data_IF_498310419371
#
_entry.id   IF_498310419371
#
_cell.length_a   1.000
_cell.length_b   1.000
_cell.length_c   1.000
_cell.angle_alpha   90.00
_cell.angle_beta   90.00
_cell.angle_gamma   90.00
#
_symmetry.space_group_name_H-M   'P 1'
#
loop_
_entity.id
_entity.type
_entity.pdbx_description
1 polymer ?
#
# COMPACT_ATOMS: atom_id res chain seq x y z
N UNK A 1 -8.27 -15.99 10.26
CA UNK A 1 -7.98 -14.48 10.57
C UNK A 1 -7.67 -13.52 9.65
N UNK A 2 -8.23 -12.73 9.52
CA UNK A 2 -8.69 -11.41 8.93
C UNK A 2 -7.29 -10.75 9.06
N UNK A 3 -6.87 -9.61 8.40
CA UNK A 3 -5.98 -8.32 7.91
C UNK A 3 -6.73 -7.70 7.58
N UNK A 4 -7.06 -6.26 8.35
CA UNK A 4 -7.73 -5.30 7.90
C UNK A 4 -6.90 -3.96 7.56
N UNK A 5 -6.52 -3.31 6.76
CA UNK A 5 -5.60 -2.33 6.23
C UNK A 5 -6.52 -1.36 6.55
N UNK A 6 -6.51 -0.28 7.25
CA UNK A 6 -7.56 0.93 7.14
C UNK A 6 -6.61 1.89 5.93
N UNK A 7 -7.16 2.23 4.90
CA UNK A 7 -6.31 2.81 4.41
C UNK A 7 -6.92 4.12 3.87
N UNK A 8 -5.74 5.27 3.91
CA UNK A 8 -6.17 7.25 3.41
C UNK A 8 -6.90 6.46 2.19
N UNK A 9 -7.93 7.54 1.92
CA UNK A 9 -8.51 7.77 0.54
C UNK A 9 -9.66 7.12 0.56
N UNK A 10 -10.39 7.15 -0.72
CA UNK A 10 -12.09 6.46 -0.90
C UNK A 10 -12.68 7.39 -0.80
N UNK A 11 -13.22 8.55 -0.41
CA UNK A 11 -13.63 10.15 -0.01
C UNK A 11 -14.91 9.49 0.63
N UNK A 12 -15.14 10.52 1.51
CA UNK A 12 -16.46 10.34 2.56
C UNK A 12 -17.76 9.85 1.97
N UNK A 13 -18.33 9.04 2.40
CA UNK A 13 -19.87 8.94 2.10
C UNK A 13 -20.25 9.57 2.01
N UNK A 14 -20.54 10.43 0.41
CA UNK A 14 -21.96 11.17 0.08
C UNK A 14 -20.86 11.91 -0.86
N UNK A 15 -19.68 12.03 -0.67
CA UNK A 15 -19.15 13.10 -1.84
C UNK A 15 -17.53 13.12 -2.62
N UNK A 16 -17.51 11.31 -3.37
CA UNK A 16 -16.28 10.88 -4.08
C UNK A 16 -16.82 10.24 -5.32
N UNK A 17 -16.41 10.88 -6.67
CA UNK A 17 -16.59 9.92 -7.81
C UNK A 17 -16.59 8.39 -7.55
N UNK A 18 -17.85 8.34 -6.89
CA UNK A 18 -17.74 6.52 -7.18
C UNK A 18 -17.25 6.00 -7.54
N UNK A 19 -16.85 5.70 -9.12
CA UNK A 19 -16.10 4.41 -9.69
C UNK A 19 -14.36 4.64 -9.51
N UNK A 20 -14.01 5.79 -9.25
CA UNK A 20 -12.30 5.90 -9.12
C UNK A 20 -11.64 5.57 -8.20
N UNK A 21 -12.37 5.81 -7.14
CA UNK A 21 -11.89 4.95 -5.66
C UNK A 21 -11.98 4.30 -5.82
N UNK A 22 -13.37 3.39 -5.92
CA UNK A 22 -13.29 1.77 -6.13
C UNK A 22 -12.25 1.32 -6.67
N UNK A 23 -12.29 1.54 -7.85
CA UNK A 23 -11.17 0.52 -8.75
C UNK A 23 -9.41 0.82 -8.06
N UNK A 24 -9.13 1.86 -7.43
CA UNK A 24 -7.72 2.14 -6.92
C UNK A 24 -7.69 1.42 -5.77
N UNK A 25 -8.94 1.05 -5.25
CA UNK A 25 -8.55 -0.05 -3.71
C UNK A 25 -8.56 -1.31 -4.26
N UNK A 26 -9.93 -2.01 -5.72
CA UNK A 26 -9.50 -3.18 -5.96
C UNK A 26 -7.82 -3.34 -6.21
N UNK A 27 -7.53 -2.52 -7.23
CA UNK A 27 -6.33 -2.53 -8.00
C UNK A 27 -4.55 -2.51 -6.57
N UNK A 28 -5.35 -1.89 -5.81
CA UNK A 28 -4.06 -1.86 -4.72
C UNK A 28 -4.01 -3.30 -3.81
N UNK A 29 -5.25 -3.82 -3.71
CA UNK A 29 -5.53 -4.97 -3.13
C UNK A 29 -5.16 -6.26 -3.90
N UNK A 30 -5.34 -6.14 -4.96
CA UNK A 30 -4.73 -7.10 -6.33
C UNK A 30 -3.17 -6.82 -6.17
N UNK A 31 -2.78 -6.32 -6.09
CA UNK A 31 -1.28 -5.45 -6.34
C UNK A 31 -0.61 -6.32 -4.94
N UNK A 32 -0.84 -5.91 -3.95
CA UNK A 32 -0.54 -6.35 -2.66
C UNK A 32 -0.57 -7.97 -3.21
N UNK A 33 -1.43 -8.76 -3.44
CA UNK A 33 -2.19 -9.96 -3.52
C UNK A 33 -0.88 -10.48 -4.52
N UNK A 34 -0.60 -10.36 -5.56
CA UNK A 34 -0.04 -10.73 -6.88
C UNK A 34 1.68 -10.16 -5.96
N UNK A 35 1.92 -9.38 -5.63
CA UNK A 35 3.42 -9.71 -5.01
C UNK A 35 3.58 -10.67 -4.11
N UNK A 36 2.41 -10.63 -3.03
CA UNK A 36 2.47 -11.42 -1.92
C UNK A 36 2.75 -13.28 -2.65
N UNK A 37 2.06 -13.56 -3.45
CA UNK A 37 1.90 -14.85 -4.00
C UNK A 37 3.55 -14.58 -4.76
N UNK A 38 3.87 -14.00 -5.52
CA UNK A 38 5.39 -13.86 -5.89
C UNK A 38 6.30 -14.00 -5.24
N UNK A 39 6.24 -13.46 -3.93
CA UNK A 39 7.46 -13.45 -3.30
C UNK A 39 7.40 -14.97 -2.07
N UNK A 40 6.53 -15.26 -2.02
CA UNK A 40 5.84 -15.64 -0.80
C UNK A 40 5.18 -16.99 -1.24
N UNK A 41 5.49 -17.94 -1.46
CA UNK A 41 5.08 -19.32 -2.34
C UNK A 41 4.04 -19.82 -1.23
N UNK A 42 3.89 -19.43 0.22
CA UNK A 42 3.18 -19.66 1.42
C UNK A 42 1.70 -18.87 1.79
N UNK A 43 1.80 -17.94 0.91
CA UNK A 43 0.89 -16.75 0.53
C UNK A 43 -0.45 -17.27 0.39
N UNK A 44 -0.85 -18.71 0.07
CA UNK A 44 -2.11 -19.42 -0.73
C UNK A 44 -3.34 -18.77 0.21
N UNK A 45 -4.65 -18.35 -0.44
CA UNK A 45 -5.73 -18.40 0.36
C UNK A 45 -5.67 -16.61 0.91
N UNK A 46 -4.76 -15.57 0.82
CA UNK A 46 -4.80 -14.56 0.99
C UNK A 46 -5.68 -13.63 0.47
N UNK A 47 -6.21 -13.96 -0.49
CA UNK A 47 -7.13 -13.19 -0.84
C UNK A 47 -8.35 -12.87 -0.38
N UNK A 48 -8.80 -13.96 0.78
CA UNK A 48 -9.79 -14.09 1.68
C UNK A 48 -9.40 -13.51 2.46
N UNK A 49 -8.64 -13.06 3.07
CA UNK A 49 -8.13 -12.85 4.21
C UNK A 49 -7.60 -11.74 4.60
N UNK A 50 -6.72 -10.62 3.50
CA UNK A 50 -6.70 -8.98 3.42
C UNK A 50 -7.70 -8.20 2.94
N UNK A 51 -8.06 -7.58 3.62
CA UNK A 51 -9.27 -6.67 3.40
C UNK A 51 -8.69 -5.24 3.14
N UNK A 52 -8.56 -4.48 2.58
CA UNK A 52 -8.43 -2.73 2.53
C UNK A 52 -9.87 -2.31 2.65
N UNK A 53 -9.65 -1.13 3.77
CA UNK A 53 -10.90 -0.90 4.07
C UNK A 53 -10.22 1.00 4.12
N UNK A 54 -10.86 1.79 2.78
CA UNK A 54 -11.00 3.22 2.69
C UNK A 54 -11.63 4.06 3.85
N UNK A 55 -10.70 4.97 4.03
CA UNK A 55 -10.60 5.77 5.47
C UNK A 55 -11.52 7.21 4.80
N UNK A 56 -11.09 7.57 3.73
CA UNK A 56 -11.81 8.70 3.57
C UNK A 56 -10.30 9.70 3.43
N UNK A 57 -9.86 11.13 4.08
CA UNK A 57 -9.14 11.62 4.77
C UNK A 57 -8.19 10.61 5.42
N UNK A 58 -6.41 11.35 5.68
CA UNK A 58 -5.85 10.40 6.39
C UNK A 58 -6.12 10.63 8.00
N UNK A 59 -6.79 11.74 7.76
CA UNK A 59 -6.80 11.93 9.88
C UNK A 59 -8.06 11.19 10.02
N UNK A 60 -8.90 10.26 9.01
CA UNK A 60 -10.09 9.29 9.36
C UNK A 60 -9.55 8.03 9.55
N UNK A 61 -8.49 7.47 8.32
CA UNK A 61 -7.81 6.46 8.34
C UNK A 61 -6.69 6.05 10.11
N UNK A 62 -6.40 7.54 10.39
CA UNK A 62 -5.75 6.67 11.56
C UNK A 62 -6.72 6.81 12.12
N UNK A 63 -7.54 7.82 12.77
CA UNK A 63 -8.83 7.38 13.70
C UNK A 63 -9.68 5.88 13.79
N UNK A 64 -9.91 5.34 12.60
CA UNK A 64 -10.66 4.43 12.04
C UNK A 64 -9.48 3.10 12.37
N UNK A 65 -8.29 3.08 12.23
CA UNK A 65 -7.15 2.02 12.76
C UNK A 65 -7.00 2.20 14.27
N UNK A 66 -7.20 3.27 15.11
CA UNK A 66 -6.69 3.29 16.73
C UNK A 66 -8.42 2.94 17.20
N UNK A 67 -9.47 3.13 16.64
CA UNK A 67 -10.72 2.70 17.09
C UNK A 67 -10.69 0.78 17.17
N UNK A 68 -10.22 0.49 15.88
CA UNK A 68 -10.26 -0.85 15.56
C UNK A 68 -9.22 -1.68 16.17
N UNK A 69 -8.00 -0.68 16.90
CA UNK A 69 -6.87 -1.36 17.27
C UNK A 69 -7.59 -1.49 19.00
N UNK A 70 -8.03 -0.58 19.96
CA UNK A 70 -8.74 -0.51 20.95
C UNK A 70 -10.06 -1.73 21.02
N UNK A 71 -10.63 -1.78 20.34
CA UNK A 71 -11.63 -2.83 20.54
C UNK A 71 -11.06 -4.19 20.27
N UNK A 72 -10.05 -4.31 19.37
CA UNK A 72 -9.00 -5.42 19.62
C UNK A 72 -8.34 -5.95 20.85
N UNK A 73 -7.88 -5.02 21.40
CA UNK A 73 -7.17 -4.77 22.32
C UNK A 73 -8.11 -5.31 23.74
N UNK A 74 -9.65 -4.78 23.85
CA UNK A 74 -10.42 -5.22 24.66
C UNK A 74 -11.33 -6.33 24.25
N UNK A 75 -10.43 -6.88 23.59
CA UNK A 75 -11.52 -8.46 23.23
C UNK A 75 -13.16 -7.94 22.51
N UNK A 76 -13.45 -6.93 22.06
CA UNK A 76 -14.48 -6.83 21.44
C UNK A 76 -14.65 -6.97 20.04
N UNK A 77 -13.52 -7.09 19.49
CA UNK A 77 -13.29 -7.27 17.76
C UNK A 77 -14.34 -8.30 17.47
N UNK A 78 -15.09 -8.46 16.89
CA UNK A 78 -16.09 -9.58 16.52
C UNK A 78 -15.06 -10.28 15.19
N UNK A 79 -14.43 -9.90 14.48
CA UNK A 79 -13.94 -10.17 13.27
C UNK A 79 -12.53 -10.74 13.55
N UNK A 80 -12.23 -10.50 14.41
CA UNK A 80 -10.90 -11.25 15.57
C UNK A 80 -9.57 -11.29 13.75
N UNK A 81 -8.99 -9.88 14.30
CA UNK A 81 -8.11 -10.16 12.99
C UNK A 81 -6.71 -8.92 13.45
N UNK A 82 -5.77 -8.95 13.02
CA UNK A 82 -4.69 -7.61 12.25
C UNK A 82 -5.15 -6.87 12.11
N UNK A 83 -4.89 -5.26 12.13
CA UNK A 83 -5.19 -4.37 11.83
C UNK A 83 -4.31 -3.41 11.69
N UNK A 84 -3.74 -3.04 10.66
CA UNK A 84 -2.75 -1.89 9.76
C UNK A 84 -3.15 -1.00 9.27
N UNK A 85 -2.50 -0.17 9.77
CA UNK A 85 -2.58 1.75 8.84
C UNK A 85 -2.08 2.07 7.69
N UNK A 86 -2.46 2.24 6.80
CA UNK A 86 -1.58 2.50 5.88
C UNK A 86 -1.99 3.57 4.96
N UNK A 87 -1.19 4.88 4.59
CA UNK A 87 -1.09 6.28 4.77
C UNK A 87 0.08 6.68 3.77
N UNK A 88 -0.50 7.53 2.94
CA UNK A 88 0.83 8.56 2.29
C UNK A 88 1.28 8.91 3.20
N UNK A 89 3.05 9.03 2.92
CA UNK A 89 3.79 9.77 3.66
C UNK A 89 3.70 11.27 3.59
N UNK A 90 3.60 11.71 2.31
CA UNK A 90 3.29 13.07 2.35
C UNK A 90 4.44 13.56 2.23
N UNK A 91 5.58 13.55 3.39
CA UNK A 91 6.79 14.50 3.17
C UNK A 91 7.93 13.38 3.07
N UNK A 92 8.83 13.79 2.79
CA UNK A 92 10.17 12.94 2.97
C UNK A 92 10.48 12.27 4.06
N UNK A 93 10.64 10.86 4.04
CA UNK A 93 10.85 10.11 5.28
C UNK A 93 12.13 10.09 5.44
N UNK A 94 12.60 10.48 6.87
CA UNK A 94 13.63 10.47 7.46
C UNK A 94 13.77 9.82 8.51
N UNK A 95 13.39 8.82 8.59
CA UNK A 95 13.32 8.02 9.87
C UNK A 95 12.45 6.74 9.73
N UNK A 96 13.34 5.70 10.04
CA UNK A 96 13.17 3.95 10.25
C UNK A 96 11.78 3.76 10.68
N UNK A 97 11.44 4.86 11.31
CA UNK A 97 9.92 4.45 12.52
C UNK A 97 8.94 5.14 11.59
N UNK A 98 7.66 4.18 11.33
CA UNK A 98 6.72 5.10 10.85
C UNK A 98 6.15 5.86 11.82
N UNK A 99 5.82 6.16 13.17
CA UNK A 99 5.06 6.75 13.75
C UNK A 99 5.78 7.47 14.26
N UNK A 100 6.88 7.51 14.56
CA UNK A 100 7.99 8.83 14.49
C UNK A 100 7.71 9.80 13.45
N UNK A 101 8.09 9.33 11.98
CA UNK A 101 7.38 10.24 10.75
C UNK A 101 6.25 10.88 11.14
N UNK A 102 4.84 10.29 11.55
CA UNK A 102 3.88 10.79 11.74
C UNK A 102 3.73 11.77 12.83
N UNK A 103 4.24 11.51 13.56
CA UNK A 103 4.30 12.34 15.02
C UNK A 103 5.41 13.57 14.80
N UNK A 104 6.38 13.82 13.87
CA UNK A 104 7.29 14.66 13.52
C UNK A 104 6.62 15.44 12.39
N UNK A 105 5.74 14.71 11.62
CA UNK A 105 4.89 15.61 10.50
C UNK A 105 4.07 16.37 10.75
N UNK A 106 4.16 18.38 10.19
CA UNK A 106 3.03 19.28 10.25
C UNK A 106 1.80 18.76 9.77
N UNK A 107 0.90 18.95 10.37
CA UNK A 107 -0.53 18.86 10.00
C UNK A 107 -1.51 17.35 10.48
N UNK A 108 -0.43 16.30 10.59
CA UNK A 108 -0.35 14.90 11.46
C UNK A 108 -0.53 14.94 13.23
N UNK A 109 1.01 15.16 13.41
CA UNK A 109 1.24 14.67 15.13
C UNK A 109 0.59 13.94 15.71
N UNK A 110 0.35 12.53 15.03
CA UNK A 110 -0.24 11.48 15.49
C UNK A 110 0.31 11.25 16.47
N UNK A 111 0.40 10.64 17.78
CA UNK A 111 0.84 9.70 18.72
C UNK A 111 0.29 8.09 18.09
N UNK A 112 1.54 6.77 18.53
CA UNK A 112 1.54 6.05 18.54
C UNK A 112 0.39 5.11 19.58
N UNK A 113 -0.77 4.66 18.72
CA UNK A 113 -1.86 4.72 19.81
C UNK A 113 -1.57 3.41 20.72
N UNK A 114 -2.26 3.10 21.77
CA UNK A 114 -1.75 2.22 22.86
C UNK A 114 -1.59 0.47 22.52
N UNK A 115 -1.02 -0.11 22.67
CA UNK A 115 -0.76 -1.43 22.04
C UNK A 115 -0.68 -1.28 20.72
N UNK A 116 -0.36 -0.31 19.74
CA UNK A 116 0.17 -0.33 18.63
C UNK A 116 1.65 -0.70 18.66
N UNK A 117 2.34 -1.81 17.93
CA UNK A 117 3.66 -1.55 17.58
C UNK A 117 4.05 -1.00 16.19
N UNK A 118 5.50 -0.76 16.36
CA UNK A 118 6.11 0.16 14.40
C UNK A 118 5.41 -0.85 13.55
N UNK A 119 5.14 -2.34 13.56
CA UNK A 119 4.73 -3.01 12.37
C UNK A 119 3.25 -2.79 11.89
N UNK A 120 2.22 -2.01 13.37
CA UNK A 120 0.32 -1.61 12.93
C UNK A 120 0.88 -0.39 11.85
N UNK A 121 2.15 0.54 11.63
CA UNK A 121 1.47 1.41 10.76
C UNK A 121 2.61 1.14 9.80
N UNK A 122 2.27 1.52 8.48
CA UNK A 122 2.98 1.57 7.64
C UNK A 122 2.69 2.74 6.84
N UNK A 123 3.77 3.59 6.01
CA UNK A 123 3.91 4.35 4.85
C UNK A 123 3.67 3.82 3.81
N UNK A 124 2.61 4.73 2.93
CA UNK A 124 3.05 4.77 1.42
C UNK A 124 4.11 5.41 0.90
N UNK A 125 4.40 5.63 -0.46
CA UNK A 125 5.31 7.40 -1.41
C UNK A 125 4.22 7.71 -0.84
N UNK A 126 5.24 9.37 -1.44
CA UNK A 126 4.21 10.42 -1.63
C UNK A 126 3.20 10.18 -2.19
N UNK A 127 3.27 9.69 -3.27
CA UNK A 127 1.77 9.40 -4.46
C UNK A 127 2.05 7.93 -4.65
N UNK A 128 1.27 6.81 -5.04
CA UNK A 128 0.96 5.61 -5.50
C UNK A 128 1.68 5.80 -6.66
N UNK A 129 2.16 6.55 -7.45
CA UNK A 129 2.29 7.18 -9.28
C UNK A 129 3.77 7.25 -8.80
N UNK A 130 4.54 7.21 -7.56
CA UNK A 130 6.25 6.93 -7.64
C UNK A 130 6.68 5.31 -7.87
N UNK A 131 5.69 4.44 -7.51
CA UNK A 131 6.12 2.76 -8.02
C UNK A 131 5.90 2.75 -9.66
N UNK A 132 5.73 3.62 -10.26
CA UNK A 132 5.88 3.15 -11.83
C UNK A 132 7.37 3.75 -12.31
N UNK A 133 7.84 4.00 -11.58
CA UNK A 133 9.41 4.44 -11.68
C UNK A 133 10.06 2.91 -11.60
N UNK A 134 9.78 2.53 -10.50
CA UNK A 134 10.34 1.00 -10.42
C UNK A 134 9.97 0.26 -11.64
N UNK A 135 9.01 0.26 -12.27
CA UNK A 135 8.81 -0.49 -13.97
C UNK A 135 8.56 0.23 -15.30
N UNK A 136 9.96 0.66 -15.65
CA UNK A 136 9.43 1.69 -16.85
C UNK A 136 9.09 0.53 -17.86
N UNK A 137 9.23 -0.30 -18.03
CA UNK A 137 9.09 -1.51 -19.46
C UNK A 137 7.43 -1.66 -19.11
N UNK A 138 7.04 -1.71 -17.76
CA UNK A 138 5.25 -1.69 -17.48
C UNK A 138 4.89 -0.66 -18.25
N UNK A 139 5.19 0.86 -18.07
CA UNK A 139 5.10 2.52 -18.78
C UNK A 139 4.93 1.95 -20.26
N UNK A 140 5.99 1.69 -20.57
CA UNK A 140 6.17 1.41 -22.23
C UNK A 140 5.47 0.90 -23.00
N UNK A 141 5.04 -0.33 -22.45
CA UNK A 141 4.09 -1.23 -22.47
C UNK A 141 2.57 -0.61 -22.60
N UNK A 142 2.36 -0.11 -21.48
CA UNK A 142 0.84 0.72 -21.59
C UNK A 142 0.71 1.47 -22.65
N UNK A 143 1.68 2.80 -22.10
CA UNK A 143 1.63 3.92 -23.39
C UNK A 143 1.99 3.56 -24.97
N UNK A 144 2.82 2.42 -25.34
CA UNK A 144 3.38 1.97 -26.54
C UNK A 144 4.06 2.89 -27.63
N UNK A 145 4.06 2.67 -28.89
CA UNK A 145 5.02 4.08 -29.01
C UNK A 145 5.28 5.53 -28.91
N UNK A 146 6.19 5.97 -28.59
CA UNK A 146 6.65 7.18 -28.76
C UNK A 146 6.85 7.97 -27.22
N UNK A 147 6.63 6.32 -26.35
CA UNK A 147 6.76 6.25 -24.84
C UNK A 147 8.30 6.97 -24.58
N UNK A 148 8.91 8.13 -24.44
CA UNK A 148 10.17 8.66 -23.83
C UNK A 148 10.28 7.96 -22.23
N UNK A 149 11.44 7.09 -22.26
CA UNK A 149 11.32 6.27 -21.19
C UNK A 149 12.98 7.67 -20.85
N UNK A 150 13.50 7.75 -21.69
CA UNK A 150 14.49 8.87 -21.02
C UNK A 150 14.21 10.02 -20.57
N UNK A 151 12.82 10.26 -20.14
CA UNK A 151 12.29 11.77 -19.44
C UNK A 151 12.24 10.96 -17.49
N UNK A 152 12.39 9.82 -17.58
CA UNK A 152 11.68 9.20 -15.80
C UNK A 152 13.43 9.33 -15.28
N UNK A 153 13.28 9.70 -13.83
CA UNK A 153 14.31 9.48 -13.17
C UNK A 153 14.89 8.00 -13.23
N UNK A 154 16.22 7.43 -13.11
CA UNK A 154 16.80 5.77 -13.12
C UNK A 154 16.78 5.67 -11.50
N UNK A 155 16.16 6.94 -10.41
CA UNK A 155 16.34 6.07 -9.19
C UNK A 155 16.65 5.27 -8.62
N UNK A 156 17.43 4.43 -8.03
CA UNK A 156 17.36 3.49 -6.90
C UNK A 156 16.02 3.59 -6.22
N UNK A 157 15.64 4.08 -5.04
CA UNK A 157 14.70 4.48 -4.27
C UNK A 157 13.74 5.37 -4.74
N UNK A 158 12.57 4.71 -5.12
CA UNK A 158 11.33 5.40 -5.88
C UNK A 158 10.43 6.07 -4.90
N UNK A 159 10.80 5.83 -3.49
CA UNK A 159 9.88 6.23 -2.46
C UNK A 159 10.28 7.86 -2.23
N UNK A 160 11.68 8.12 -2.45
CA UNK A 160 12.49 9.34 -2.43
C UNK A 160 12.39 10.39 -3.24
N UNK A 161 11.49 9.85 -4.42
CA UNK A 161 10.92 11.29 -5.71
C UNK A 161 9.49 11.63 -4.97
N UNK A 162 10.09 13.22 -5.25
CA UNK A 162 8.96 13.70 -5.05
C UNK A 162 7.87 13.90 -5.39
N UNK A 163 6.82 14.11 -5.29
CA UNK A 163 5.04 13.60 -6.07
C UNK A 163 4.95 14.71 -7.37
N UNK A 164 5.87 15.79 -7.43
CA UNK A 164 5.57 17.35 -8.18
C UNK A 164 6.79 16.59 -9.09
N UNK A 165 7.83 16.04 -9.13
CA UNK A 165 8.68 15.66 -9.87
C UNK A 165 8.51 13.98 -10.77
N UNK A 166 7.72 13.20 -10.00
CA UNK A 166 6.86 12.17 -10.66
C UNK A 166 5.93 12.55 -11.44
N UNK A 167 4.93 13.07 -11.40
CA UNK A 167 3.93 13.58 -11.87
C UNK A 167 4.42 14.42 -13.24
N UNK A 168 5.52 15.28 -13.05
CA UNK A 168 6.00 15.96 -14.60
C UNK A 168 6.55 14.88 -15.16
N UNK A 169 7.41 13.86 -14.69
CA UNK A 169 8.34 13.32 -15.13
C UNK A 169 7.13 11.86 -16.36
N UNK A 170 6.06 11.68 -15.20
CA UNK A 170 5.32 10.99 -16.34
C UNK A 170 4.29 11.88 -17.45
N UNK A 171 3.95 13.09 -17.00
CA UNK A 171 3.49 13.94 -18.20
C UNK A 171 4.85 13.70 -19.27
N UNK A 172 5.78 14.24 -19.08
CA UNK A 172 6.39 14.62 -20.54
C UNK A 172 7.15 13.07 -20.98
N UNK A 173 6.92 11.85 -20.24
CA UNK A 173 7.44 10.56 -20.93
C UNK A 173 6.37 10.07 -21.71
N UNK A 174 5.26 10.60 -21.61
CA UNK A 174 4.09 9.67 -22.01
C UNK A 174 2.93 11.18 -23.06
N UNK A 175 3.26 12.45 -22.86
CA UNK A 175 3.23 12.95 -24.10
C UNK A 175 2.88 13.62 -25.38
N UNK A 176 3.82 12.65 -26.30
CA UNK A 176 4.06 12.08 -27.35
C UNK A 176 3.21 10.81 -27.80
N UNK A 177 2.52 10.05 -27.10
CA UNK A 177 1.87 9.16 -26.93
C UNK A 177 0.74 9.08 -27.34
N UNK A 178 -0.10 7.36 -28.10
CA UNK A 178 -1.54 8.00 -29.04
C UNK A 178 -2.27 8.30 -27.77
N UNK A 179 -1.81 7.74 -26.74
CA UNK A 179 -2.55 7.83 -24.97
C UNK A 179 -2.52 8.84 -24.63
N UNK A 180 -1.95 9.84 -25.08
CA UNK A 180 -1.89 11.24 -24.63
C UNK A 180 -1.00 11.52 -23.04
N UNK A 181 -1.04 12.52 -22.58
CA UNK A 181 -0.11 12.50 -21.23
C UNK A 181 -1.01 12.29 -20.31
N UNK A 182 0.18 11.55 -19.14
CA UNK A 182 -0.21 10.73 -17.91
C UNK A 182 -1.23 11.59 -17.45
N UNK A 183 -2.73 10.77 -16.79
CA UNK A 183 -3.53 11.34 -16.31
C UNK A 183 -3.75 10.88 -15.04
N UNK A 184 -3.63 11.38 -14.30
CA UNK A 184 -3.96 10.32 -12.37
C UNK A 184 -5.82 10.29 -12.71
N UNK A 185 -5.63 8.29 -12.54
CA UNK A 185 -7.15 7.87 -12.73
C UNK A 185 -7.54 7.23 -13.57
N UNK A 186 -7.65 8.15 -14.56
CA UNK A 186 -7.17 8.22 -16.02
C UNK A 186 -6.73 6.59 -16.52
N UNK A 187 -5.11 6.63 -15.94
CA UNK A 187 -4.05 5.76 -16.91
C UNK A 187 -3.74 4.84 -15.53
N UNK A 188 -3.54 5.22 -14.12
CA UNK A 188 -2.80 4.35 -13.01
C UNK A 188 -3.37 3.64 -12.79
N UNK A 189 -4.45 3.16 -12.96
CA UNK A 189 -4.70 1.13 -13.10
C UNK A 189 -4.45 0.82 -13.83
N UNK A 190 -4.65 1.12 -14.91
CA UNK A 190 -4.03 -0.08 -15.92
C UNK A 190 -2.68 0.30 -16.09
N UNK A 191 -2.18 0.63 -15.35
CA UNK A 191 -0.69 1.16 -15.58
C UNK A 191 -0.54 -0.37 -14.41
N UNK A 192 -1.13 0.14 -13.38
CA UNK A 192 -1.07 -1.11 -11.98
C UNK A 192 -0.54 -2.37 -12.28
N UNK A 193 -2.10 -2.85 -13.29
CA UNK A 193 -2.19 -3.83 -13.75
C UNK A 193 -1.02 -4.67 -14.56
N UNK A 194 -0.15 -4.10 -15.58
CA UNK A 194 0.71 -4.25 -16.16
C UNK A 194 2.41 -3.98 -15.04
N UNK A 195 2.12 -3.73 -14.15
CA UNK A 195 3.27 -3.39 -13.18
C UNK A 195 3.96 -5.26 -12.58
N UNK A 196 5.06 -5.01 -12.54
CA UNK A 196 5.90 -6.11 -11.96
C UNK A 196 5.83 -5.97 -10.37
N UNK A 197 5.26 -6.30 -8.89
CA UNK A 197 5.13 -6.03 -7.87
C UNK A 197 7.17 -6.44 -7.53
N UNK A 198 6.99 -7.26 -8.29
CA UNK A 198 9.21 -7.52 -7.37
C UNK A 198 9.87 -6.11 -7.66
N UNK A 199 9.55 -6.00 -8.89
CA UNK A 199 10.49 -4.78 -9.37
C UNK A 199 10.07 -3.63 -8.50
N UNK A 200 8.71 -3.45 -8.09
CA UNK A 200 8.30 -2.18 -7.13
C UNK A 200 9.07 -2.75 -5.76
N UNK A 201 8.87 -4.01 -5.36
CA UNK A 201 9.78 -3.71 -3.89
C UNK A 201 11.01 -3.94 -3.66
N UNK A 202 11.87 -4.45 -5.38
CA UNK A 202 13.21 -3.96 -5.04
C UNK A 202 13.88 -2.71 -4.81
N UNK A 203 13.31 -1.89 -5.28
CA UNK A 203 13.04 -0.35 -5.25
C UNK A 203 12.44 0.72 -4.43
N UNK A 204 11.39 0.06 -3.66
CA UNK A 204 10.34 0.33 -2.34
C UNK A 204 10.39 -0.21 -1.53
N UNK A 205 11.72 0.59 -0.85
CA UNK A 205 11.57 0.02 0.81
C UNK A 205 10.46 0.26 1.99
N UNK A 206 9.46 0.56 1.89
CA UNK A 206 8.20 0.89 2.50
C UNK A 206 7.25 -0.35 2.27
N UNK A 207 7.34 -0.09 0.79
CA UNK A 207 6.54 -1.29 0.39
C UNK A 207 7.05 -3.06 0.80
N UNK A 208 7.92 -2.91 0.81
CA UNK A 208 8.94 -4.53 0.99
C UNK A 208 8.54 -4.65 2.60
N UNK A 209 8.85 -3.52 3.44
CA UNK A 209 8.52 -3.31 4.70
C UNK A 209 6.97 -3.80 4.74
N UNK A 210 6.21 -3.31 4.27
CA UNK A 210 4.47 -3.68 4.28
C UNK A 210 4.31 -5.38 3.63
N UNK A 211 4.93 -5.62 2.90
CA UNK A 211 4.89 -7.35 2.28
C UNK A 211 5.75 -7.73 3.01
N UNK A 212 6.29 -7.48 3.80
CA UNK A 212 7.18 -8.88 4.89
C UNK A 212 6.57 -8.75 6.13
N UNK A 213 5.65 -7.48 6.50
CA UNK A 213 4.76 -8.09 7.75
C UNK A 213 3.41 -8.46 7.60
N UNK A 214 3.32 -8.30 6.29
CA UNK A 214 1.85 -9.35 5.96
C UNK A 214 2.30 -10.61 5.78
N UNK A 215 3.33 -11.14 5.13
CA UNK A 215 4.08 -12.11 5.35
C UNK A 215 4.53 -12.93 6.88
N UNK A 216 4.55 -12.03 7.70
CA UNK A 216 5.31 -12.67 9.05
C UNK A 216 3.27 -13.05 9.95
N UNK A 217 2.59 -12.23 9.77
CA UNK A 217 0.83 -12.09 10.27
C UNK A 217 1.24 -13.40 9.54
N UNK A 218 0.99 -14.14 8.28
CA UNK A 218 0.38 -15.43 8.26
C UNK A 218 1.04 -16.62 8.58
N UNK A 219 2.58 -16.10 8.56
CA UNK A 219 3.82 -17.69 8.96
C UNK A 219 3.18 -17.29 10.24
N UNK A 220 3.54 -16.88 11.48
CA UNK A 220 3.43 -17.20 12.70
C UNK A 220 1.95 -17.63 12.94
N UNK A 221 0.64 -17.61 12.49
CA UNK A 221 -0.65 -18.65 12.57
C UNK A 221 -0.15 -19.53 12.19
N UNK A 222 0.28 -20.10 11.33
CA UNK A 222 1.05 -21.47 10.45
C UNK A 222 0.94 -21.98 11.54
N UNK A 223 2.32 -21.92 12.08
CA UNK A 223 2.92 -22.57 13.54
C UNK A 223 1.82 -22.78 14.22
N UNK A 224 1.28 -21.74 14.74
CA UNK A 224 -0.10 -21.85 15.71
C UNK A 224 -1.28 -22.68 15.55
N UNK A 225 -1.58 -22.87 14.36
CA UNK A 225 -2.07 -24.32 14.19
C UNK A 225 -1.86 -25.31 14.01
N UNK A 226 -0.55 -25.19 13.56
CA UNK A 226 -0.07 -26.85 13.74
C UNK A 226 0.49 -27.47 14.92
N UNK A 227 0.91 -26.52 15.95
CA UNK A 227 0.42 -26.84 17.21
C UNK A 227 -0.38 -27.34 18.36
N UNK A 228 -1.70 -26.66 17.75
CA UNK A 228 -2.81 -27.08 18.26
C UNK A 228 -3.42 -28.10 18.10
N UNK A 229 -2.73 -28.57 16.32
CA UNK A 229 -3.19 -30.13 16.05
C UNK A 229 -2.78 -31.53 16.60
N UNK A 230 -1.48 -31.13 17.38
CA UNK A 230 -0.84 -32.51 18.31
C UNK A 230 -1.27 -32.87 19.34
N UNK A 231 -2.50 -32.18 19.95
CA UNK A 231 -2.63 -32.17 21.29
C UNK A 231 -4.35 -32.68 21.27
N UNK A 232 -4.41 -34.17 20.70
CA UNK A 232 -5.94 -35.05 20.61
C UNK A 232 -4.78 -36.33 21.77
N UNK A 233 -5.25 -36.07 23.21
CA UNK A 233 -4.38 -36.91 24.19
C UNK A 233 -5.36 -38.58 23.23
N UNK A 234 -4.56 -39.84 23.54
CA UNK A 234 -4.41 -41.34 23.35
C UNK A 234 -5.30 -41.05 24.81
#
# INVERSE_FOLDING_TARGET
MRVRIYLEGGGEKGQSKKGLDVKARQALKTFLISALKKQYPYSEGMDEYLNVIPCGTRRMAYKHFSNALERRNRGEDKEKGEVLLLVDSEDPIKTVNPWEHLKGREGDQWERPNGATDEHAHLMVHCMENWFLADPQALRAYFGQDFNNSALSTTHTVEDVLKSVVLQELEKASSGTTKGKYGKGKHSFDIFEKMDPIKVQDRAPWFCRLLKTLDNIMIHKRHNKSTRQCKTPC
#
